data_IF_979017999696
#
_entry.id   IF_979017999696
#
_cell.length_a   1.000
_cell.length_b   1.000
_cell.length_c   1.000
_cell.angle_alpha   90.00
_cell.angle_beta   90.00
_cell.angle_gamma   90.00
#
_symmetry.space_group_name_H-M   'P 1'
#
loop_
_entity.id
_entity.type
_entity.pdbx_description
1 polymer ?
#
# COMPACT_ATOMS: atom_id res chain seq x y z
N UNK A 1 18.36 -6.80 3.63
CA UNK A 1 18.30 -5.86 2.34
C UNK A 1 17.81 -6.24 1.24
N UNK A 2 18.69 -6.86 0.34
CA UNK A 2 19.03 -7.03 -0.99
C UNK A 2 18.04 -7.96 -1.40
N UNK A 3 16.90 -8.69 -0.35
CA UNK A 3 16.27 -9.68 -0.46
C UNK A 3 14.52 -8.88 -0.83
N UNK A 4 14.74 -7.89 0.15
CA UNK A 4 13.28 -6.98 -0.53
C UNK A 4 13.59 -6.01 -1.33
N UNK A 5 14.81 -5.61 -1.82
CA UNK A 5 14.64 -5.14 -3.37
C UNK A 5 14.27 -6.01 -3.65
N UNK A 6 14.70 -7.18 -4.24
CA UNK A 6 14.47 -7.97 -5.34
C UNK A 6 13.28 -8.41 -5.44
N UNK A 7 11.86 -8.66 -4.08
CA UNK A 7 10.57 -8.60 -4.21
C UNK A 7 9.97 -7.38 -4.70
N UNK A 8 10.79 -6.24 -4.14
CA UNK A 8 10.24 -5.06 -4.72
C UNK A 8 10.23 -4.46 -5.90
N UNK A 9 11.20 -5.13 -6.55
CA UNK A 9 11.60 -5.47 -7.95
C UNK A 9 10.57 -6.11 -9.15
N UNK A 10 10.10 -7.41 -8.44
CA UNK A 10 9.19 -8.22 -8.85
C UNK A 10 7.40 -7.79 -8.67
N UNK A 11 7.19 -6.96 -7.38
CA UNK A 11 6.32 -5.95 -7.65
C UNK A 11 6.08 -4.82 -8.73
N UNK A 12 7.48 -4.00 -8.58
CA UNK A 12 7.14 -3.34 -9.96
C UNK A 12 6.92 -3.89 -11.36
N UNK A 13 7.29 -4.91 -12.19
CA UNK A 13 7.58 -5.84 -12.86
C UNK A 13 6.22 -6.24 -13.05
N UNK A 14 5.29 -6.66 -12.12
CA UNK A 14 3.65 -7.21 -12.21
C UNK A 14 3.17 -6.01 -12.77
N UNK A 15 3.41 -4.82 -11.73
CA UNK A 15 2.77 -3.75 -12.00
C UNK A 15 2.79 -3.28 -13.45
N UNK A 16 4.09 -3.20 -13.99
CA UNK A 16 4.74 -2.93 -15.35
C UNK A 16 3.68 -3.28 -16.42
N UNK A 17 3.36 -5.25 -16.45
CA UNK A 17 2.84 -5.87 -16.93
C UNK A 17 1.52 -6.21 -16.94
N UNK A 18 1.09 -5.24 -16.01
CA UNK A 18 -0.69 -5.08 -15.74
C UNK A 18 -0.86 -3.52 -16.33
N UNK A 19 -0.02 -2.55 -16.12
CA UNK A 19 -0.24 -1.58 -17.79
C UNK A 19 -0.36 -1.90 -18.99
N UNK A 20 0.94 -2.10 -19.32
CA UNK A 20 0.98 -2.94 -20.49
C UNK A 20 -0.32 -3.65 -20.71
N UNK A 21 -1.23 -4.60 -20.35
CA UNK A 21 -2.36 -5.36 -20.79
C UNK A 21 -3.65 -4.31 -20.76
N UNK A 22 -3.25 -3.18 -20.12
CA UNK A 22 -4.88 -2.00 -20.19
C UNK A 22 -4.44 -1.53 -21.58
N UNK A 23 -3.58 -1.10 -21.53
CA UNK A 23 -2.66 -0.05 -22.84
C UNK A 23 -2.98 -1.05 -24.42
N UNK A 24 -3.27 -2.03 -23.99
CA UNK A 24 -3.43 -2.88 -25.48
C UNK A 24 -5.00 -2.99 -25.16
N UNK A 25 -5.42 -3.38 -24.30
CA UNK A 25 -6.85 -3.69 -23.67
C UNK A 25 -7.55 -2.20 -24.09
N UNK A 26 -7.56 -1.07 -24.20
CA UNK A 26 -7.45 -0.11 -24.83
C UNK A 26 -7.69 -0.08 -26.28
N UNK A 27 -6.13 -0.12 -26.81
CA UNK A 27 -6.10 -0.29 -28.39
C UNK A 27 -7.28 -1.29 -28.87
N UNK A 28 -7.65 -1.95 -28.07
CA UNK A 28 -8.41 -3.18 -28.71
C UNK A 28 -9.70 -2.45 -28.69
N UNK A 29 -10.23 -1.44 -27.48
CA UNK A 29 -11.63 -0.73 -27.56
C UNK A 29 -12.05 0.27 -28.23
N UNK A 30 -11.15 0.56 -28.98
CA UNK A 30 -11.41 2.49 -29.30
C UNK A 30 -11.82 2.29 -30.73
N UNK A 31 -13.12 2.02 -31.13
CA UNK A 31 -13.77 3.52 -32.18
C UNK A 31 -14.76 4.13 -30.88
N UNK A 32 -15.20 5.26 -31.15
CA UNK A 32 -16.07 5.81 -30.28
C UNK A 32 -17.49 5.22 -30.94
N UNK A 33 -18.90 5.29 -30.25
CA UNK A 33 -19.68 4.91 -30.82
C UNK A 33 -20.41 5.55 -32.35
N UNK A 34 -20.35 4.50 -32.82
CA UNK A 34 -20.63 4.30 -34.01
C UNK A 34 -21.77 5.52 -34.30
N UNK A 35 -21.36 6.71 -35.04
CA UNK A 35 -22.26 7.85 -35.14
C UNK A 35 -23.41 7.19 -36.68
N UNK A 36 -25.09 7.14 -35.79
CA UNK A 36 -25.83 7.06 -36.70
C UNK A 36 -25.70 7.27 -37.88
N UNK A 37 -25.21 7.15 -38.87
CA UNK A 37 -25.68 7.12 -40.23
C UNK A 37 -26.55 7.00 -40.67
N UNK A 38 -27.66 7.75 -40.55
CA UNK A 38 -29.27 7.42 -41.12
C UNK A 38 -29.30 7.62 -42.20
N UNK A 39 -28.55 7.33 -43.34
CA UNK A 39 -28.46 7.72 -44.62
C UNK A 39 -28.34 6.25 -45.23
N UNK A 40 -28.63 4.99 -44.55
CA UNK A 40 -28.75 3.52 -45.53
C UNK A 40 -30.27 3.39 -45.95
N UNK A 41 -31.28 4.77 -45.63
CA UNK A 41 -32.74 3.86 -46.68
C UNK A 41 -32.91 5.51 -47.20
N UNK A 42 -31.82 5.34 -48.13
CA UNK A 42 -32.41 5.84 -49.60
C UNK A 42 -32.82 5.02 -50.64
N UNK A 43 -33.95 4.62 -50.98
CA UNK A 43 -34.49 3.56 -51.31
C UNK A 43 -34.38 3.93 -52.98
N UNK A 44 -32.89 3.41 -54.14
CA UNK A 44 -32.57 3.97 -55.27
C UNK A 44 -33.72 2.84 -56.17
N UNK A 45 -34.53 3.55 -56.44
CA UNK A 45 -35.67 2.63 -57.24
C UNK A 45 -34.54 2.34 -58.43
N UNK A 46 -34.80 1.42 -59.45
CA UNK A 46 -34.40 0.76 -60.22
C UNK A 46 -34.93 1.41 -61.73
N UNK A 47 -33.85 2.19 -62.28
CA UNK A 47 -34.45 3.30 -63.54
C UNK A 47 -34.41 2.05 -64.28
N UNK A 48 -35.86 1.92 -65.74
CA UNK A 48 -35.49 1.32 -66.78
C UNK A 48 -36.13 2.34 -67.63
N UNK A 49 -35.96 2.59 -69.13
CA UNK A 49 -35.74 3.56 -69.90
C UNK A 49 -36.71 4.42 -70.04
N UNK A 50 -36.31 5.80 -70.17
CA UNK A 50 -36.90 6.90 -71.97
C UNK A 50 -37.09 8.13 -71.50
N UNK A 51 -36.13 8.74 -72.19
CA UNK A 51 -36.49 10.22 -72.86
C UNK A 51 -35.63 11.26 -71.72
N UNK A 52 -34.97 12.43 -72.96
CA UNK A 52 -34.28 12.90 -71.92
C UNK A 52 -34.54 14.43 -71.71
N UNK A 53 -33.81 15.75 -71.58
CA UNK A 53 -32.74 16.15 -71.08
C UNK A 53 -32.59 16.95 -69.59
N UNK A 54 -31.54 17.28 -69.37
CA UNK A 54 -30.93 18.73 -68.99
C UNK A 54 -30.17 19.06 -67.58
N UNK A 55 -28.76 19.55 -68.09
CA UNK A 55 -28.30 20.50 -67.26
C UNK A 55 -27.62 20.05 -66.14
N UNK A 56 -26.05 20.45 -65.93
CA UNK A 56 -25.19 21.44 -65.40
C UNK A 56 -25.56 21.18 -63.83
N UNK A 57 -24.49 21.32 -62.93
CA UNK A 57 -23.11 22.07 -62.64
C UNK A 57 -22.12 21.43 -62.10
N UNK A 58 -20.66 21.72 -62.23
CA UNK A 58 -19.75 21.52 -62.23
C UNK A 58 -19.24 22.23 -61.21
N UNK A 59 -18.15 21.73 -60.58
CA UNK A 59 -17.03 22.38 -59.73
C UNK A 59 -16.54 21.94 -58.53
N UNK A 60 -15.46 20.94 -58.40
CA UNK A 60 -14.15 21.21 -57.80
C UNK A 60 -14.00 21.59 -56.38
N UNK A 61 -12.93 20.46 -56.24
CA UNK A 61 -11.52 21.05 -55.12
C UNK A 61 -11.15 19.35 -54.13
N UNK A 62 -10.24 19.00 -54.73
CA UNK A 62 -9.71 18.00 -54.19
C UNK A 62 -8.45 19.02 -53.69
N UNK A 63 -7.30 18.50 -52.67
CA UNK A 63 -7.76 17.65 -51.57
C UNK A 63 -7.20 17.55 -50.04
N UNK A 64 -7.60 16.75 -49.30
CA UNK A 64 -7.14 16.78 -48.01
C UNK A 64 -6.68 15.15 -47.68
N UNK A 65 -5.12 15.01 -48.01
CA UNK A 65 -4.93 14.20 -47.82
C UNK A 65 -4.59 13.45 -46.46
N UNK A 66 -5.32 12.54 -45.76
CA UNK A 66 -4.78 11.40 -44.83
C UNK A 66 -6.78 11.00 -43.99
N UNK A 67 -7.50 10.98 -45.04
CA UNK A 67 -8.35 10.05 -44.32
C UNK A 67 -8.16 8.76 -45.38
N UNK A 68 -6.85 7.99 -45.13
CA UNK A 68 -6.46 7.12 -44.91
C UNK A 68 -7.31 5.83 -44.17
N UNK A 69 -8.22 5.39 -44.48
CA UNK A 69 -8.17 3.80 -44.37
C UNK A 69 -7.32 2.86 -43.38
N UNK A 70 -7.85 2.93 -42.60
CA UNK A 70 -7.52 1.69 -41.39
C UNK A 70 -8.16 1.41 -40.24
N UNK A 71 -9.22 0.86 -40.86
CA UNK A 71 -9.56 -0.53 -39.89
C UNK A 71 -8.79 -1.06 -39.53
N UNK A 72 -8.82 -1.27 -38.69
CA UNK A 72 -7.59 -2.46 -37.54
C UNK A 72 -7.40 -3.41 -38.10
N UNK A 73 -6.41 -3.90 -39.12
CA UNK A 73 -6.33 -4.88 -39.67
C UNK A 73 -6.26 -6.02 -39.23
N UNK A 74 -6.71 -7.11 -39.38
CA UNK A 74 -6.64 -8.89 -38.69
C UNK A 74 -5.05 -8.61 -38.33
N UNK A 75 -4.18 -8.33 -38.64
CA UNK A 75 -2.69 -8.09 -38.04
C UNK A 75 -2.44 -7.32 -37.28
N UNK A 76 -2.96 -5.98 -36.61
CA UNK A 76 -2.86 -5.40 -35.70
C UNK A 76 -3.60 -4.95 -34.70
N UNK A 77 -4.68 -6.48 -34.47
CA UNK A 77 -5.75 -7.35 -34.14
C UNK A 77 -4.54 -8.06 -32.88
N UNK A 78 -4.09 -9.68 -33.73
CA UNK A 78 -3.12 -10.54 -33.88
C UNK A 78 -2.05 -10.47 -32.86
N UNK A 79 -1.23 -8.66 -33.44
CA UNK A 79 -0.09 -8.44 -32.63
C UNK A 79 -0.61 -8.06 -31.31
N UNK A 80 -1.57 -6.87 -30.64
CA UNK A 80 -1.78 -7.09 -29.95
C UNK A 80 -2.58 -7.88 -28.11
N UNK A 81 -3.13 -9.02 -29.36
CA UNK A 81 -3.07 -10.14 -28.67
C UNK A 81 -1.77 -10.84 -28.35
N UNK A 82 -0.68 -10.94 -29.18
CA UNK A 82 0.58 -11.43 -28.95
C UNK A 82 1.15 -10.63 -27.74
N UNK A 83 1.21 -9.27 -27.96
CA UNK A 83 1.92 -8.40 -26.59
C UNK A 83 1.02 -8.55 -25.50
N UNK A 84 -0.50 -8.80 -25.16
CA UNK A 84 -0.99 -9.25 -24.03
C UNK A 84 -0.62 -10.51 -23.66
N UNK A 85 -0.39 -11.55 -24.81
CA UNK A 85 -0.40 -12.98 -24.24
C UNK A 85 1.65 -12.95 -23.48
N UNK A 86 2.57 -11.89 -23.99
CA UNK A 86 3.61 -11.85 -23.16
C UNK A 86 4.16 -11.41 -21.95
N UNK A 87 2.83 -10.18 -21.93
CA UNK A 87 2.54 -9.12 -20.65
C UNK A 87 2.19 -10.88 -19.59
N UNK A 88 0.90 -11.31 -19.96
CA UNK A 88 0.83 -12.59 -19.15
C UNK A 88 1.98 -13.07 -18.85
N UNK A 89 2.23 -13.90 -19.84
CA UNK A 89 3.45 -14.45 -19.13
C UNK A 89 4.37 -14.12 -18.13
N UNK A 90 4.80 -12.68 -18.62
CA UNK A 90 5.51 -11.96 -17.58
C UNK A 90 5.11 -11.76 -16.24
N UNK A 91 3.36 -11.61 -15.99
CA UNK A 91 3.04 -11.48 -14.81
C UNK A 91 2.82 -12.49 -13.73
N UNK A 92 2.66 -13.84 -14.84
CA UNK A 92 2.21 -15.27 -13.83
C UNK A 92 4.30 -15.60 -13.55
N UNK A 93 5.40 -15.38 -14.05
CA UNK A 93 6.47 -15.05 -13.87
C UNK A 93 6.84 -14.76 -12.58
N UNK A 94 6.69 -13.24 -12.50
CA UNK A 94 6.83 -12.62 -11.51
C UNK A 94 5.94 -12.80 -10.54
N UNK A 95 4.48 -13.45 -10.31
CA UNK A 95 3.97 -13.39 -9.01
C UNK A 95 4.15 -14.96 -8.67
N UNK A 96 5.14 -16.14 -9.70
CA UNK A 96 5.23 -16.95 -8.88
C UNK A 96 6.93 -16.84 -8.22
N UNK A 97 7.47 -16.29 -8.73
CA UNK A 97 8.94 -16.10 -7.78
C UNK A 97 8.69 -15.15 -6.73
N UNK A 98 7.82 -14.37 -6.77
CA UNK A 98 7.27 -13.46 -5.38
C UNK A 98 7.02 -14.40 -4.35
N UNK A 99 5.39 -15.19 -4.77
CA UNK A 99 5.39 -16.36 -4.01
C UNK A 99 5.72 -16.87 -3.58
N UNK A 100 7.13 -17.74 -4.14
CA UNK A 100 8.28 -18.81 -3.68
C UNK A 100 9.34 -17.82 -2.48
N UNK A 101 9.78 -17.03 -2.78
CA UNK A 101 10.39 -15.71 -2.13
C UNK A 101 9.37 -15.87 -0.76
N UNK A 102 8.14 -15.54 -0.96
CA UNK A 102 7.41 -15.20 0.63
C UNK A 102 7.22 -16.48 1.34
N UNK A 103 7.07 -17.69 0.45
CA UNK A 103 7.32 -18.74 1.21
C UNK A 103 8.08 -19.41 1.84
N UNK A 104 9.71 -18.82 1.00
CA UNK A 104 10.97 -19.21 1.70
C UNK A 104 10.96 -18.29 2.86
N UNK A 105 10.41 -17.04 2.73
CA UNK A 105 10.63 -16.07 4.01
C UNK A 105 9.93 -16.83 5.01
N UNK A 106 8.50 -17.32 4.75
CA UNK A 106 7.55 -17.99 5.92
C UNK A 106 7.89 -19.35 6.55
N UNK A 107 9.21 -20.01 5.52
CA UNK A 107 9.98 -21.17 6.28
C UNK A 107 10.59 -20.61 7.20
N UNK A 108 10.02 -20.96 8.67
CA UNK A 108 11.05 -20.26 9.76
C UNK A 108 12.44 -20.51 9.64
N UNK A 109 13.28 -19.55 9.44
CA UNK A 109 14.55 -19.82 9.65
C UNK A 109 15.22 -19.66 10.94
N UNK A 110 15.66 -20.67 11.15
CA UNK A 110 16.32 -20.78 12.40
C UNK A 110 17.15 -19.60 12.74
N UNK A 111 16.27 -18.95 13.46
CA UNK A 111 17.05 -17.56 14.58
C UNK A 111 17.79 -19.15 15.20
N UNK A 112 18.76 -19.31 15.30
CA UNK A 112 19.55 -20.56 15.95
C UNK A 112 19.55 -20.63 16.94
N UNK A 113 18.14 -21.40 17.44
CA UNK A 113 17.87 -21.49 18.89
C UNK A 113 18.28 -21.65 19.91
N UNK A 114 19.79 -22.15 19.92
CA UNK A 114 20.69 -21.41 20.19
C UNK A 114 21.13 -20.75 20.87
N UNK A 115 21.46 -19.17 19.97
CA UNK A 115 21.62 -17.97 20.04
C UNK A 115 20.35 -17.31 20.99
N UNK A 116 18.73 -17.90 20.82
CA UNK A 116 18.25 -17.47 21.36
C UNK A 116 17.90 -17.73 23.06
N UNK A 117 18.42 -18.57 23.19
CA UNK A 117 18.69 -19.80 24.73
C UNK A 117 19.45 -18.41 25.85
N UNK A 118 20.67 -17.67 25.84
CA UNK A 118 21.22 -17.15 26.51
C UNK A 118 20.36 -15.63 26.70
N UNK A 119 20.04 -15.25 25.54
CA UNK A 119 19.23 -14.33 26.02
C UNK A 119 18.46 -14.19 26.40
N UNK A 120 16.86 -15.47 26.44
CA UNK A 120 16.20 -15.42 27.04
C UNK A 120 16.55 -15.74 28.78
N UNK A 121 17.57 -16.77 29.09
CA UNK A 121 18.53 -16.77 30.38
C UNK A 121 18.39 -15.06 30.93
N UNK A 122 19.10 -14.56 29.82
CA UNK A 122 20.00 -13.31 31.00
C UNK A 122 18.51 -12.57 30.50
N UNK A 123 17.32 -12.47 30.03
CA UNK A 123 15.95 -11.58 30.66
C UNK A 123 15.49 -11.90 31.66
N UNK A 124 15.40 -13.53 31.80
CA UNK A 124 14.52 -13.77 33.22
C UNK A 124 15.52 -13.89 34.23
N UNK A 125 16.92 -13.67 34.13
CA UNK A 125 17.71 -13.08 35.30
C UNK A 125 17.42 -12.03 35.59
N UNK A 126 17.56 -10.98 34.44
CA UNK A 126 17.10 -9.84 34.89
C UNK A 126 16.01 -9.01 35.17
N UNK A 127 15.14 -10.20 35.22
CA UNK A 127 13.40 -10.11 35.73
C UNK A 127 13.40 -10.05 36.87
N UNK A 128 14.21 -11.12 37.53
CA UNK A 128 14.63 -11.80 39.10
C UNK A 128 14.90 -10.76 39.49
N UNK A 129 16.30 -10.30 39.26
CA UNK A 129 17.23 -9.02 39.89
C UNK A 129 16.22 -7.34 40.18
N UNK A 130 15.19 -7.65 38.88
CA UNK A 130 14.71 -5.75 39.11
C UNK A 130 13.64 -6.74 40.43
N UNK A 131 12.87 -7.68 40.41
CA UNK A 131 12.02 -7.83 41.25
C UNK A 131 12.42 -8.31 42.98
N UNK A 132 13.70 -8.67 42.74
CA UNK A 132 14.37 -8.47 44.50
C UNK A 132 15.02 -7.29 44.60
N UNK A 133 15.38 -5.98 43.82
CA UNK A 133 15.17 -5.15 44.32
C UNK A 133 14.17 -3.95 44.60
N UNK A 134 13.25 -3.94 43.63
CA UNK A 134 12.07 -3.66 44.03
C UNK A 134 11.52 -3.79 45.61
N UNK A 135 11.50 -5.08 45.80
CA UNK A 135 11.39 -5.33 46.96
C UNK A 135 12.04 -5.15 48.49
N UNK A 136 13.06 -4.87 48.10
CA UNK A 136 14.29 -4.47 48.93
C UNK A 136 13.86 -2.89 49.34
N UNK A 137 13.51 -2.00 48.01
CA UNK A 137 13.28 -0.35 47.99
C UNK A 137 11.96 -0.65 48.45
N UNK A 138 10.62 -1.24 48.29
CA UNK A 138 9.32 -1.16 48.70
C UNK A 138 9.76 -1.35 50.72
N UNK A 139 10.36 -2.19 50.90
CA UNK A 139 10.31 -2.45 52.52
C UNK A 139 11.08 -1.14 53.04
N UNK A 140 11.71 -0.09 52.43
CA UNK A 140 12.48 0.65 52.70
C UNK A 140 11.85 1.84 52.67
N UNK A 141 10.64 1.93 52.01
CA UNK A 141 9.86 3.01 51.72
C UNK A 141 8.63 2.63 52.57
N UNK A 142 8.58 1.55 52.96
CA UNK A 142 7.53 1.49 54.44
C UNK A 142 8.05 1.60 55.77
N UNK A 143 9.58 1.23 55.78
CA UNK A 143 10.10 2.10 56.67
C UNK A 143 10.14 3.65 56.60
N UNK A 144 10.23 4.16 55.95
CA UNK A 144 10.31 5.85 55.48
C UNK A 144 9.16 6.29 56.04
N UNK A 145 8.39 5.90 55.58
CA UNK A 145 6.48 5.95 55.73
C UNK A 145 6.43 5.77 57.35
N UNK A 146 6.81 4.73 57.80
CA UNK A 146 6.23 4.59 59.62
C UNK A 146 6.93 5.54 60.08
N UNK A 147 8.63 6.26 59.75
CA UNK A 147 9.49 7.35 60.46
C UNK A 147 8.69 8.44 60.52
N UNK A 148 8.31 9.05 59.05
CA UNK A 148 7.29 10.18 59.01
C UNK A 148 6.08 10.56 59.74
N UNK A 149 5.25 9.09 59.84
CA UNK A 149 4.15 8.92 60.26
C UNK A 149 4.71 9.46 62.17
N UNK A 150 5.42 8.74 62.25
CA UNK A 150 5.62 8.53 63.97
C UNK A 150 6.49 10.01 64.27
N UNK A 151 7.32 10.74 63.42
CA UNK A 151 7.58 11.67 63.38
C UNK A 151 6.47 13.04 63.49
N UNK A 152 5.83 13.04 62.62
CA UNK A 152 4.21 13.51 62.99
C UNK A 152 3.59 13.69 63.62
N UNK A 153 3.58 12.60 64.32
CA UNK A 153 2.38 12.19 65.57
C UNK A 153 3.45 13.33 66.79
N UNK A 154 5.17 12.88 66.73
CA UNK A 154 5.68 13.94 67.98
C UNK A 154 5.15 15.37 67.98
N UNK A 155 5.08 15.91 66.80
CA UNK A 155 4.87 17.00 66.08
C UNK A 155 3.56 17.29 66.41
N UNK A 156 2.94 16.41 66.69
CA UNK A 156 1.23 16.67 67.08
C UNK A 156 0.22 16.69 65.80
N UNK A 157 0.79 16.33 65.24
CA UNK A 157 0.06 16.38 63.99
C UNK A 157 -0.48 14.86 63.27
N UNK A 158 -1.29 14.77 64.41
CA UNK A 158 -1.67 13.06 64.49
C UNK A 158 -2.52 13.13 62.87
N UNK A 159 -3.36 13.59 62.33
CA UNK A 159 -4.13 13.42 61.82
C UNK A 159 -3.70 14.15 59.56
N UNK A 160 -2.12 14.42 59.89
CA UNK A 160 -1.84 14.83 58.69
C UNK A 160 -1.69 13.72 57.83
N UNK A 161 -2.30 14.12 56.61
CA UNK A 161 -2.15 12.55 55.71
C UNK A 161 -1.19 13.02 54.70
N UNK A 162 -0.74 11.91 53.69
CA UNK A 162 0.55 12.26 52.97
C UNK A 162 0.94 13.58 52.20
N UNK A 163 -0.32 14.09 51.76
CA UNK A 163 -0.31 15.07 50.54
C UNK A 163 -0.51 16.81 51.62
N UNK A 164 -0.59 16.59 52.91
CA UNK A 164 -0.71 17.66 53.97
C UNK A 164 0.63 17.88 54.46
N UNK A 165 1.57 16.55 54.78
CA UNK A 165 2.72 16.58 55.21
C UNK A 165 4.04 16.78 53.76
N UNK A 166 3.47 16.68 52.66
CA UNK A 166 4.17 17.31 51.47
C UNK A 166 4.12 18.58 51.23
N UNK A 167 3.11 19.45 51.50
CA UNK A 167 2.55 20.86 51.30
C UNK A 167 3.39 21.63 52.50
N UNK A 168 3.25 20.84 54.00
CA UNK A 168 3.78 21.24 55.03
C UNK A 168 5.11 21.32 55.10
N UNK A 169 5.99 20.48 54.13
CA UNK A 169 7.43 20.12 54.55
C UNK A 169 8.17 21.40 53.46
N UNK A 170 7.22 21.59 52.33
CA UNK A 170 7.08 22.42 50.78
C UNK A 170 6.89 24.00 51.29
N UNK A 171 6.46 24.19 52.58
CA UNK A 171 5.97 25.46 52.75
C UNK A 171 6.95 25.97 54.07
N UNK A 172 7.84 24.88 54.78
CA UNK A 172 8.49 24.95 55.68
C UNK A 172 9.91 25.80 54.87
N UNK A 173 10.51 24.83 53.96
CA UNK A 173 11.64 25.06 52.87
C UNK A 173 11.63 26.27 52.40
N UNK A 174 10.12 26.79 52.14
CA UNK A 174 10.21 28.28 51.40
C UNK A 174 10.49 29.00 52.77
N UNK A 175 9.84 29.01 53.73
CA UNK A 175 10.22 29.71 55.21
C UNK A 175 12.43 29.88 55.25
N UNK A 176 12.90 28.85 54.79
CA UNK A 176 14.56 28.96 55.59
C UNK A 176 15.02 29.44 54.19
N UNK A 177 14.51 30.38 53.47
CA UNK A 177 14.69 30.46 52.27
C UNK A 177 15.18 32.41 52.29
#
# INVERSE_FOLDING_TARGET
>A
MADVSREVGHLHEMVTAAYGIFAEARNLNLKPPLQANSNFFHFAEMSDDADAPAATVAATAEPDADARDMTLHGDEIQDSFTKIGAFKTAYIRHSMELMEAIAAAATPSPLDMDELVPLVQRRDHLRKEVHERNVVMKGLIDRLRALQQALCILQGMDHANEDDVAAIASARAMEEV
#
